data_IF_706048996884
#
_entry.id   IF_706048996884
#
_cell.length_a   1.000
_cell.length_b   1.000
_cell.length_c   1.000
_cell.angle_alpha   90.00
_cell.angle_beta   90.00
_cell.angle_gamma   90.00
#
_symmetry.space_group_name_H-M   'P 1'
#
loop_
_entity.id
_entity.type
_entity.pdbx_description
1 polymer ?
#
# COMPACT_ATOMS: atom_id res chain seq x y z
N UNK A 1 -3.69 -19.60 -12.41
CA UNK A 1 -2.82 -19.60 -11.27
C UNK A 1 -1.78 -19.36 -11.29
N UNK A 2 -0.91 -18.35 -10.40
CA UNK A 2 0.29 -18.06 -10.66
C UNK A 2 1.29 -18.29 -9.05
N UNK A 3 2.32 -18.94 -8.99
CA UNK A 3 3.19 -18.71 -7.67
C UNK A 3 4.34 -17.58 -7.60
N UNK A 4 4.16 -17.58 -6.60
CA UNK A 4 5.25 -16.19 -6.17
C UNK A 4 5.70 -16.82 -5.06
N UNK A 5 7.63 -17.06 -4.83
CA UNK A 5 8.27 -16.94 -3.82
C UNK A 5 9.31 -16.47 -2.92
N UNK A 6 9.54 -15.68 -1.91
CA UNK A 6 10.36 -15.09 -1.26
C UNK A 6 11.00 -15.48 0.12
N UNK A 7 12.52 -15.02 0.13
CA UNK A 7 12.82 -15.88 1.43
C UNK A 7 11.90 -15.66 2.93
N UNK A 8 11.36 -14.68 2.80
CA UNK A 8 9.93 -14.70 3.87
C UNK A 8 8.71 -14.06 3.26
N UNK A 9 8.13 -14.66 3.82
CA UNK A 9 6.17 -14.34 3.46
C UNK A 9 5.81 -14.17 5.03
N UNK A 10 5.62 -13.21 5.05
CA UNK A 10 4.63 -12.54 6.41
C UNK A 10 2.99 -12.36 5.95
N UNK A 11 2.04 -13.43 6.96
CA UNK A 11 0.70 -13.42 6.31
C UNK A 11 0.03 -12.54 6.67
N UNK A 12 0.11 -11.52 7.41
CA UNK A 12 -0.80 -10.46 8.51
C UNK A 12 -1.81 -11.33 8.92
N UNK A 13 -1.84 -12.53 9.25
CA UNK A 13 -3.17 -13.19 9.82
C UNK A 13 -3.45 -13.00 10.95
N UNK A 14 -4.03 -13.96 11.57
CA UNK A 14 -4.74 -13.98 13.09
C UNK A 14 -2.92 -14.25 14.07
N UNK A 15 -2.45 -15.09 13.74
CA UNK A 15 -1.78 -15.63 13.62
C UNK A 15 -0.15 -14.82 13.45
N UNK A 16 -0.37 -13.87 13.32
CA UNK A 16 1.21 -13.22 12.47
C UNK A 16 2.06 -14.13 11.91
N UNK A 17 2.29 -15.51 11.13
CA UNK A 17 3.03 -15.80 10.58
C UNK A 17 4.35 -15.81 9.89
N UNK A 18 5.25 -16.36 9.87
CA UNK A 18 6.37 -15.41 8.81
C UNK A 18 7.09 -16.90 8.57
N UNK A 19 7.07 -17.38 7.42
CA UNK A 19 7.19 -18.49 6.76
C UNK A 19 8.08 -17.99 5.60
N UNK A 20 9.82 -18.97 6.33
CA UNK A 20 11.18 -19.07 5.55
C UNK A 20 10.99 -19.63 4.75
N UNK A 21 11.21 -19.22 3.14
CA UNK A 21 11.44 -19.68 1.88
C UNK A 21 10.16 -20.26 1.47
N UNK A 22 8.96 -19.03 1.84
CA UNK A 22 7.62 -18.95 1.68
C UNK A 22 7.17 -19.25 0.44
N UNK A 23 5.99 -19.64 -0.46
CA UNK A 23 5.43 -19.25 -1.11
C UNK A 23 3.72 -19.03 -1.14
N UNK A 24 3.50 -18.14 -2.28
CA UNK A 24 1.75 -17.55 -2.45
C UNK A 24 1.40 -18.53 -3.66
N UNK A 25 0.49 -19.16 -3.52
CA UNK A 25 -0.36 -19.78 -4.71
C UNK A 25 -1.24 -18.66 -5.13
N UNK A 26 -1.70 -18.33 -6.07
CA UNK A 26 -2.79 -17.22 -6.04
C UNK A 26 -3.81 -17.31 -7.42
N UNK A 27 -5.03 -16.83 -7.41
CA UNK A 27 -5.22 -16.28 -8.80
C UNK A 27 -6.09 -14.85 -8.64
N UNK A 28 -7.50 -14.60 -8.67
CA UNK A 28 -8.10 -13.56 -8.18
C UNK A 28 -7.78 -13.58 -6.56
N UNK A 29 -7.74 -14.60 -5.80
CA UNK A 29 -7.18 -14.63 -4.59
C UNK A 29 -6.21 -15.36 -4.17
N UNK A 30 -5.78 -15.07 -2.68
CA UNK A 30 -4.88 -16.21 -2.41
C UNK A 30 -5.79 -17.61 -2.23
N UNK A 31 -4.48 -18.95 -2.74
CA UNK A 31 -5.51 -19.96 -2.72
C UNK A 31 -4.88 -20.74 -1.44
N UNK A 32 -3.45 -20.37 -1.42
CA UNK A 32 -2.30 -20.94 -0.33
C UNK A 32 -1.14 -20.49 -0.53
N UNK A 33 -0.63 -20.17 1.18
CA UNK A 33 0.69 -20.21 1.21
C UNK A 33 0.96 -21.29 2.32
N UNK A 34 2.57 -21.62 1.94
CA UNK A 34 3.20 -22.33 2.71
C UNK A 34 4.29 -22.33 2.21
N UNK A 35 5.63 -23.28 2.66
CA UNK A 35 6.74 -23.23 2.21
C UNK A 35 6.93 -23.63 0.44
N UNK A 36 8.27 -23.20 0.00
CA UNK A 36 8.46 -23.39 -1.03
C UNK A 36 8.31 -25.02 -1.47
N UNK A 37 9.09 -25.58 -0.18
CA UNK A 37 9.25 -27.32 -0.75
C UNK A 37 7.77 -28.12 -1.26
N UNK A 38 6.52 -27.98 -0.15
CA UNK A 38 5.53 -27.88 0.07
C UNK A 38 4.83 -27.53 -1.37
N UNK A 39 4.72 -26.25 -1.84
CA UNK A 39 4.14 -25.40 -2.84
C UNK A 39 4.72 -26.00 -4.14
N UNK A 40 6.40 -26.55 -4.45
CA UNK A 40 6.47 -27.13 -5.60
C UNK A 40 6.54 -28.57 -5.65
N UNK A 41 5.95 -29.21 -4.49
CA UNK A 41 5.48 -30.64 -4.99
C UNK A 41 4.31 -30.60 -4.89
N UNK A 42 3.28 -29.78 -4.65
CA UNK A 42 1.88 -29.49 -4.31
C UNK A 42 1.23 -28.88 -6.54
N UNK A 43 1.98 -28.68 -6.52
CA UNK A 43 1.83 -27.64 -7.88
C UNK A 43 3.47 -27.89 -8.96
N UNK A 44 3.53 -29.03 -9.37
CA UNK A 44 4.87 -29.55 -10.17
C UNK A 44 4.70 -29.00 -11.58
N UNK A 45 3.53 -28.22 -12.02
CA UNK A 45 3.76 -27.52 -13.37
C UNK A 45 3.29 -26.33 -13.77
N UNK A 46 3.34 -25.56 -12.29
CA UNK A 46 3.22 -23.97 -12.39
C UNK A 46 4.14 -23.68 -11.91
N UNK A 47 4.88 -22.43 -12.72
CA UNK A 47 6.12 -21.12 -13.10
C UNK A 47 6.41 -20.56 -11.91
N UNK A 48 7.24 -20.73 -11.29
CA UNK A 48 7.01 -20.23 -10.13
C UNK A 48 8.08 -18.46 -10.08
N UNK A 49 7.20 -17.74 -9.85
CA UNK A 49 8.35 -16.66 -9.80
C UNK A 49 9.13 -16.23 -8.59
N UNK A 50 10.29 -16.62 -8.34
CA UNK A 50 11.34 -16.31 -7.32
C UNK A 50 11.68 -15.08 -7.19
N UNK A 51 11.49 -14.40 -6.20
CA UNK A 51 11.86 -12.81 -5.67
C UNK A 51 13.30 -13.39 -5.43
N UNK A 52 14.26 -11.94 -5.58
CA UNK A 52 15.81 -12.12 -5.51
C UNK A 52 16.18 -12.50 -3.68
N UNK A 53 17.09 -12.75 -3.35
CA UNK A 53 17.97 -13.24 -1.75
C UNK A 53 17.25 -12.19 -1.26
N UNK A 54 17.16 -11.81 -0.02
CA UNK A 54 16.48 -11.44 1.20
C UNK A 54 15.13 -10.46 0.53
N UNK A 55 14.49 -10.93 0.03
CA UNK A 55 12.90 -10.78 -0.17
C UNK A 55 11.93 -11.01 0.90
N UNK A 56 10.99 -9.96 1.41
CA UNK A 56 9.73 -10.13 2.18
C UNK A 56 8.72 -10.55 1.06
N UNK A 57 7.99 -11.37 1.01
CA UNK A 57 6.61 -10.81 0.38
C UNK A 57 5.49 -10.78 1.61
N UNK A 58 5.13 -9.51 1.47
CA UNK A 58 3.06 -9.70 2.26
C UNK A 58 2.82 -8.60 1.80
N UNK A 59 1.15 -8.72 2.58
CA UNK A 59 -0.15 -7.68 1.88
C UNK A 59 0.52 -6.46 2.07
N UNK A 60 -0.18 -5.90 0.73
CA UNK A 60 -0.14 -4.89 0.84
C UNK A 60 -0.21 -3.55 1.55
N UNK A 61 0.31 -2.35 2.00
CA UNK A 61 0.02 -1.29 2.95
C UNK A 61 -1.60 -0.96 2.70
N UNK A 62 -2.54 -0.26 3.46
CA UNK A 62 -3.17 0.32 3.74
C UNK A 62 -3.51 1.64 4.66
N UNK A 63 -3.44 2.22 3.83
CA UNK A 63 -3.64 3.89 4.19
C UNK A 63 -5.56 4.21 4.17
N UNK A 64 -5.57 4.34 5.48
CA UNK A 64 -7.07 3.79 5.34
C UNK A 64 -7.29 5.81 5.68
N UNK A 65 -6.57 6.63 5.55
CA UNK A 65 -7.14 8.09 5.75
C UNK A 65 -6.17 8.97 4.40
N UNK A 66 -6.56 9.26 3.62
CA UNK A 66 -5.87 10.13 2.76
C UNK A 66 -6.50 11.26 2.21
N UNK A 67 -6.17 12.55 2.18
CA UNK A 67 -6.84 13.43 1.67
C UNK A 67 -5.87 13.93 0.15
N UNK A 68 -6.72 13.55 -1.12
CA UNK A 68 -6.00 13.38 -2.10
C UNK A 68 -5.82 14.72 -2.73
N UNK A 69 -7.00 15.67 -2.38
CA UNK A 69 -7.48 17.09 -3.08
C UNK A 69 -6.40 18.06 -2.32
N UNK A 70 -5.59 17.63 -1.16
CA UNK A 70 -4.44 18.21 -0.81
C UNK A 70 -3.37 17.62 -1.32
N UNK A 71 -3.26 17.05 -2.21
CA UNK A 71 -2.31 16.77 -3.03
C UNK A 71 -0.88 17.78 -3.54
N UNK A 72 -1.48 19.10 -3.93
CA UNK A 72 -0.95 20.21 -4.26
C UNK A 72 -0.19 20.96 -3.14
N UNK A 73 -0.11 20.51 -1.64
CA UNK A 73 0.21 20.83 -0.67
C UNK A 73 2.02 20.87 -0.45
N UNK A 74 2.60 21.58 -0.76
CA UNK A 74 3.89 21.56 -0.53
C UNK A 74 4.59 23.11 0.44
N UNK A 75 3.36 23.55 0.58
CA UNK A 75 3.81 24.92 1.49
C UNK A 75 3.81 23.82 3.48
N UNK A 76 4.75 24.25 4.53
CA UNK A 76 4.79 24.23 5.25
C UNK A 76 3.73 24.59 6.36
N UNK A 77 2.54 24.06 6.64
CA UNK A 77 1.40 24.09 7.52
C UNK A 77 2.36 23.90 8.88
N UNK A 78 1.44 25.03 9.41
CA UNK A 78 2.24 25.84 10.91
C UNK A 78 2.26 24.34 12.12
N UNK A 79 3.04 24.27 12.67
CA UNK A 79 3.28 23.35 13.55
C UNK A 79 3.44 23.65 14.78
N UNK A 80 2.35 23.07 15.79
CA UNK A 80 2.54 23.49 17.08
C UNK A 80 1.33 22.90 17.68
N UNK A 81 0.30 23.27 18.46
CA UNK A 81 -0.79 22.61 18.93
C UNK A 81 -1.63 22.59 18.17
N UNK A 82 -2.77 21.92 17.70
CA UNK A 82 -3.58 21.06 16.90
C UNK A 82 -4.60 22.41 16.55
N UNK A 83 -5.00 23.19 17.64
CA UNK A 83 -5.72 24.27 17.28
C UNK A 83 -4.47 25.72 15.96
N UNK A 84 -3.69 25.33 16.14
CA UNK A 84 -2.87 26.09 15.15
C UNK A 84 -2.84 25.68 13.81
N UNK A 85 -2.13 24.22 14.06
CA UNK A 85 -2.14 23.70 12.78
C UNK A 85 -3.48 23.52 11.78
N UNK A 86 -4.71 23.27 12.66
CA UNK A 86 -6.03 22.93 12.15
C UNK A 86 -6.13 24.15 11.37
N UNK A 87 -6.32 25.48 12.19
CA UNK A 87 -6.41 27.01 11.44
C UNK A 87 -5.55 27.24 10.15
N UNK A 88 -4.26 26.62 10.32
CA UNK A 88 -3.73 26.79 9.05
C UNK A 88 -4.05 26.02 7.81
N UNK A 89 -4.68 25.11 8.10
CA UNK A 89 -5.15 23.77 7.05
C UNK A 89 -6.43 24.38 6.53
N UNK A 90 -7.50 25.16 7.46
CA UNK A 90 -8.94 25.74 6.88
C UNK A 90 -8.21 26.65 6.32
N UNK A 91 -7.45 27.93 6.22
CA UNK A 91 -6.89 28.54 5.71
C UNK A 91 -6.27 28.63 4.30
N UNK A 92 -5.94 27.04 3.99
CA UNK A 92 -5.24 27.13 2.79
C UNK A 92 -6.28 26.12 1.80
N UNK A 93 -7.25 25.96 2.30
CA UNK A 93 -7.74 24.77 2.17
C UNK A 93 -8.65 24.91 0.51
N UNK A 94 -8.98 26.21 0.27
CA UNK A 94 -9.71 26.26 -0.87
C UNK A 94 -8.36 26.82 -2.04
N UNK A 95 -7.36 26.87 -2.03
CA UNK A 95 -5.99 27.25 -2.87
C UNK A 95 -5.51 25.81 -3.23
N UNK A 96 -5.35 24.90 -2.13
CA UNK A 96 -4.85 23.69 -2.25
C UNK A 96 -6.09 22.66 -3.15
N UNK A 97 -7.02 23.10 -3.02
CA UNK A 97 -8.18 22.05 -3.66
C UNK A 97 -8.25 22.57 -5.10
N UNK A 98 -8.75 23.71 -5.45
CA UNK A 98 -8.00 24.66 -6.47
C UNK A 98 -6.61 24.61 -7.36
N UNK A 99 -5.44 24.23 -6.89
CA UNK A 99 -4.44 23.78 -7.56
C UNK A 99 -4.33 22.06 -7.62
N UNK A 100 -4.95 21.27 -6.89
CA UNK A 100 -5.12 19.84 -7.49
C UNK A 100 -5.26 19.61 -8.26
N UNK A 101 -4.77 18.85 -9.57
CA UNK A 101 -5.69 18.85 -10.42
C UNK A 101 -4.71 16.96 -10.85
N UNK A 102 -5.34 16.38 -11.84
CA UNK A 102 -5.84 14.73 -11.60
C UNK A 102 -3.74 14.45 -11.75
N UNK A 103 -3.50 15.20 -12.88
CA UNK A 103 -2.32 14.76 -12.88
C UNK A 103 -1.37 14.48 -11.98
N UNK A 104 -1.61 15.86 -10.93
CA UNK A 104 -0.49 15.97 -9.88
C UNK A 104 -1.12 14.48 -8.40
N UNK A 105 -2.52 14.66 -8.42
CA UNK A 105 -2.79 13.08 -7.69
C UNK A 105 -2.58 11.96 -8.09
N UNK A 106 -2.30 11.38 -9.51
CA UNK A 106 -2.09 10.57 -9.79
C UNK A 106 -0.65 9.97 -9.47
N UNK A 107 0.02 11.22 -9.78
CA UNK A 107 1.72 11.06 -9.53
C UNK A 107 1.84 10.93 -8.25
N UNK A 108 1.01 11.19 -7.31
CA UNK A 108 0.86 11.06 -5.65
C UNK A 108 0.39 9.81 -5.11
N UNK A 109 -0.71 9.05 -6.09
CA UNK A 109 -0.69 8.29 -6.07
C UNK A 109 0.11 6.59 -6.76
N UNK A 110 1.09 7.03 -7.62
CA UNK A 110 1.45 6.03 -8.24
C UNK A 110 3.01 6.23 -7.02
N UNK A 111 3.01 7.05 -6.42
CA UNK A 111 4.13 7.30 -4.98
C UNK A 111 4.21 6.32 -3.93
N UNK A 112 2.86 6.77 -3.49
CA UNK A 112 2.11 5.95 -2.70
C UNK A 112 2.10 4.09 -3.13
N UNK A 113 2.16 3.74 -4.15
CA UNK A 113 1.86 2.29 -4.92
C UNK A 113 3.28 2.05 -4.71
N UNK A 114 3.97 2.55 -4.92
CA UNK A 114 5.76 2.44 -5.09
C UNK A 114 6.45 2.51 -3.73
N UNK A 115 6.17 2.64 -2.79
CA UNK A 115 6.07 2.52 -1.32
C UNK A 115 5.30 1.63 -0.63
N UNK A 116 4.46 0.71 -1.60
CA UNK A 116 4.20 -0.58 -0.76
C UNK A 116 2.43 0.02 -0.59
N UNK A 117 1.58 1.04 -0.84
CA UNK A 117 0.58 1.31 -0.70
C UNK A 117 -0.24 0.53 -1.43
N UNK A 118 -0.92 -0.29 -1.14
CA UNK A 118 -1.94 -0.99 -2.58
C UNK A 118 -3.66 -0.45 -2.55
N UNK A 119 -3.96 -0.20 -1.25
CA UNK A 119 -5.32 0.10 -1.02
C UNK A 119 -5.29 1.96 0.02
N UNK A 120 -6.04 2.35 -0.37
CA UNK A 120 -6.79 3.89 0.15
C UNK A 120 -7.72 4.15 0.55
N UNK A 121 -8.33 4.65 2.04
CA UNK A 121 -9.79 5.42 2.61
C UNK A 121 -9.28 6.35 1.94
N UNK A 122 -10.15 6.90 0.81
CA UNK A 122 -10.10 8.39 0.54
C UNK A 122 -11.40 9.28 0.98
N UNK A 123 -10.85 10.47 2.22
CA UNK A 123 -11.70 11.08 2.57
C UNK A 123 -11.60 12.62 1.59
N UNK A 124 -13.07 13.07 1.48
CA UNK A 124 -13.32 14.01 0.62
C UNK A 124 -13.67 15.06 1.52
N UNK A 125 -13.03 16.50 1.83
CA UNK A 125 -13.26 17.60 2.44
C UNK A 125 -14.33 18.66 1.46
N UNK A 126 -15.05 18.36 0.23
CA UNK A 126 -16.13 18.80 -0.30
C UNK A 126 -17.18 19.30 1.19
N UNK A 127 -17.32 20.84 0.97
CA UNK A 127 -18.41 21.07 1.44
C UNK A 127 -19.69 21.15 0.48
N UNK A 128 -20.34 20.21 0.32
CA UNK A 128 -21.70 20.63 -0.82
C UNK A 128 -22.42 22.01 -0.25
#
# INVERSE_FOLDING_TARGET
>A
MKIISANWVVTCDENNSIIKNGAVVFDDKIVEIDTLLNIEKKYPNIEILKLEKNSVLMPGLINSHVHLEFSSNTTTLKYGNFMSWLNSVIKSRDDLINKADKKLISTKLDRMKKTGTTTIGAISSYSF
#
